data_IF_643973322204
#
_entry.id   IF_643973322204
#
_cell.length_a   1.000
_cell.length_b   1.000
_cell.length_c   1.000
_cell.angle_alpha   90.00
_cell.angle_beta   90.00
_cell.angle_gamma   90.00
#
_symmetry.space_group_name_H-M   'P 1'
#
loop_
_entity.id
_entity.type
_entity.pdbx_description
1 polymer ?
#
# COMPACT_ATOMS: atom_id res chain seq x y z
N UNK A 1 -24.55 15.34 -1.18
CA UNK A 1 -23.53 15.77 -0.41
C UNK A 1 -22.67 14.57 1.15
N UNK A 2 -22.19 13.57 0.38
CA UNK A 2 -21.41 12.75 1.61
C UNK A 2 -20.49 11.15 0.73
N UNK A 3 -19.98 11.56 -0.50
CA UNK A 3 -18.98 10.42 -1.19
C UNK A 3 -18.12 10.70 -0.54
N UNK A 4 -18.04 9.79 0.81
CA UNK A 4 -16.53 9.63 1.36
C UNK A 4 -15.91 8.75 0.63
N UNK A 5 -14.57 8.84 0.99
CA UNK A 5 -13.66 8.07 0.22
C UNK A 5 -12.47 6.94 1.41
N UNK A 6 -12.57 5.87 0.71
CA UNK A 6 -12.13 4.34 1.63
C UNK A 6 -11.28 5.05 2.72
N UNK A 7 -9.81 5.86 2.01
CA UNK A 7 -9.46 6.43 3.49
C UNK A 7 -9.80 7.18 4.44
N UNK A 8 -10.77 7.69 4.20
CA UNK A 8 -11.14 8.38 5.50
C UNK A 8 -12.23 7.93 6.21
N UNK A 9 -12.12 6.34 6.02
CA UNK A 9 -12.97 5.57 6.85
C UNK A 9 -12.23 4.41 7.44
N UNK A 10 -11.00 4.01 6.74
CA UNK A 10 -10.72 3.23 7.36
C UNK A 10 -9.25 2.85 5.55
N UNK A 11 -8.13 2.43 6.46
CA UNK A 11 -7.26 1.78 5.85
C UNK A 11 -6.16 0.86 6.66
N UNK A 12 -5.90 -0.18 6.21
CA UNK A 12 -4.87 -1.34 6.52
C UNK A 12 -3.46 -1.22 6.75
N UNK A 13 -3.63 -0.11 7.91
CA UNK A 13 -1.91 0.22 8.42
C UNK A 13 -0.99 -0.71 8.13
N UNK A 14 -1.39 -1.48 8.95
CA UNK A 14 -0.85 -2.79 9.38
C UNK A 14 0.41 -3.30 8.48
N UNK A 15 -0.42 -4.03 7.48
CA UNK A 15 0.24 -4.60 6.35
C UNK A 15 0.81 -4.02 5.65
N UNK A 16 0.26 -2.92 5.11
CA UNK A 16 0.96 -1.96 4.55
C UNK A 16 1.95 -1.24 4.72
N UNK A 17 2.06 -1.23 6.18
CA UNK A 17 3.34 -0.47 6.90
C UNK A 17 4.56 -2.19 7.12
N UNK A 18 4.39 -3.19 6.98
CA UNK A 18 4.91 -4.54 6.76
C UNK A 18 5.51 -4.42 5.46
N UNK A 19 5.12 -4.43 4.13
CA UNK A 19 5.37 -4.48 3.35
C UNK A 19 6.05 -3.33 2.43
N UNK A 20 5.77 -2.23 3.47
CA UNK A 20 6.55 -1.01 3.12
C UNK A 20 8.61 -1.27 3.70
N UNK A 21 7.85 -1.58 5.07
CA UNK A 21 9.75 -1.97 5.44
C UNK A 21 10.42 -2.97 4.80
N UNK A 22 9.34 -4.21 4.17
CA UNK A 22 10.13 -5.44 3.66
C UNK A 22 10.49 -4.51 1.96
N UNK A 23 10.26 -3.78 1.51
CA UNK A 23 10.57 -3.16 0.21
C UNK A 23 12.43 -2.52 0.33
N UNK A 24 12.73 -2.18 1.54
CA UNK A 24 13.79 -1.43 1.96
C UNK A 24 14.99 -2.38 1.74
N UNK A 25 14.29 -3.95 2.21
CA UNK A 25 15.00 -4.61 2.45
C UNK A 25 15.60 -5.98 1.10
N UNK A 26 14.75 -5.70 0.29
CA UNK A 26 14.68 -6.96 -1.38
C UNK A 26 15.64 -6.49 -1.77
N UNK A 27 16.72 -5.54 -1.85
CA UNK A 27 17.88 -5.47 -2.60
C UNK A 27 19.16 -5.17 -1.48
N UNK A 28 20.09 -6.44 -1.30
CA UNK A 28 20.88 -6.51 -0.03
C UNK A 28 22.45 -6.89 -0.89
N UNK A 29 22.78 -6.19 -0.87
CA UNK A 29 24.58 -6.30 -1.55
C UNK A 29 24.57 -5.83 -2.92
N UNK A 30 23.60 -4.94 -3.02
CA UNK A 30 23.88 -3.84 -4.91
C UNK A 30 24.45 -2.69 -4.72
N UNK A 31 25.71 -2.40 -5.23
CA UNK A 31 26.39 -1.18 -4.97
C UNK A 31 25.34 0.18 -4.32
N UNK A 32 24.09 0.11 -5.85
CA UNK A 32 22.82 1.32 -6.01
C UNK A 32 22.38 1.13 -4.82
N UNK A 33 22.64 0.36 -3.41
CA UNK A 33 21.80 0.10 -2.39
C UNK A 33 22.82 0.88 -1.10
N UNK A 34 23.94 1.38 -1.10
CA UNK A 34 24.84 2.32 -0.22
C UNK A 34 24.28 3.67 -0.47
N UNK A 35 24.00 4.13 -1.88
CA UNK A 35 23.75 5.51 -1.89
C UNK A 35 22.10 5.35 -1.60
N UNK A 36 21.30 4.40 -0.80
CA UNK A 36 20.13 4.90 -0.60
C UNK A 36 19.71 6.40 1.02
N UNK A 37 19.75 7.70 0.43
CA UNK A 37 19.77 8.41 0.63
C UNK A 37 18.32 8.25 2.21
N UNK A 38 18.69 9.25 3.14
CA UNK A 38 17.51 8.90 4.43
C UNK A 38 16.08 8.32 4.29
N UNK A 39 16.13 8.77 3.31
CA UNK A 39 14.13 9.42 3.32
C UNK A 39 13.80 8.69 1.84
N UNK A 40 13.53 7.53 1.66
CA UNK A 40 12.69 6.62 0.74
C UNK A 40 11.52 6.73 1.07
N UNK A 41 10.63 7.10 -0.10
CA UNK A 41 9.14 7.52 -0.24
C UNK A 41 8.82 5.55 -0.41
N UNK A 42 8.49 5.28 0.58
CA UNK A 42 8.22 3.48 0.24
C UNK A 42 6.32 3.49 -0.69
N UNK A 43 7.19 2.94 -1.89
CA UNK A 43 6.42 2.60 -3.06
C UNK A 43 4.85 1.80 -2.53
N UNK A 44 4.85 1.10 -1.75
CA UNK A 44 3.85 0.20 -1.27
C UNK A 44 2.83 1.19 -0.92
N UNK A 45 2.95 2.22 0.13
CA UNK A 45 2.58 2.79 1.10
C UNK A 45 1.95 4.00 -0.38
N UNK A 46 2.81 4.70 -0.80
CA UNK A 46 2.06 5.42 -1.76
C UNK A 46 1.21 4.68 -3.01
N UNK A 47 1.70 3.83 -3.33
CA UNK A 47 0.52 2.85 -4.42
C UNK A 47 -0.88 2.98 -3.24
N UNK A 48 -1.09 2.45 -2.30
CA UNK A 48 -2.33 1.84 -1.57
C UNK A 48 -2.64 3.38 -1.22
N UNK A 49 -2.20 4.10 -0.61
CA UNK A 49 -2.90 5.68 -0.32
C UNK A 49 -3.52 6.55 -1.85
N UNK A 50 -2.82 6.36 -2.63
CA UNK A 50 -3.29 7.15 -4.19
C UNK A 50 -4.38 5.86 -4.43
N UNK A 51 -4.41 4.95 -4.49
CA UNK A 51 -5.83 3.84 -4.65
C UNK A 51 -6.66 4.45 -3.50
N UNK A 52 -6.65 3.90 -2.23
CA UNK A 52 -7.87 4.30 -1.49
C UNK A 52 -8.27 5.89 -1.31
N UNK A 53 -7.57 6.91 -1.83
CA UNK A 53 -8.13 8.20 -2.05
C UNK A 53 -9.08 8.05 -3.30
N UNK A 54 -8.75 7.46 -4.44
CA UNK A 54 -9.81 7.46 -5.17
C UNK A 54 -11.12 6.59 -5.38
N UNK A 55 -11.28 5.90 -4.44
CA UNK A 55 -12.02 4.68 -4.61
C UNK A 55 -13.64 5.18 -2.92
N UNK A 56 -14.39 4.80 -3.54
CA UNK A 56 -15.89 5.07 -2.69
C UNK A 56 -15.66 4.38 -1.01
N UNK A 57 -16.11 5.14 0.28
CA UNK A 57 -16.17 4.58 1.31
C UNK A 57 -17.05 2.89 0.64
N UNK A 58 -16.69 1.68 1.94
CA UNK A 58 -17.41 0.89 2.09
C UNK A 58 -18.73 0.89 2.29
N UNK A 59 -19.32 0.48 1.77
CA UNK A 59 -21.43 0.28 2.58
C UNK A 59 -21.30 -0.64 4.00
N UNK A 60 -20.79 -1.81 3.39
CA UNK A 60 -21.08 -3.13 4.26
C UNK A 60 -19.72 -3.97 4.78
N UNK A 61 -19.73 -4.31 5.67
CA UNK A 61 -18.66 -5.55 6.10
C UNK A 61 -18.35 -6.06 5.22
N UNK A 62 -18.80 -6.60 4.43
CA UNK A 62 -18.38 -7.68 3.12
C UNK A 62 -17.33 -7.08 2.03
N UNK A 63 -17.88 -5.57 1.86
CA UNK A 63 -17.35 -4.75 1.01
C UNK A 63 -15.90 -4.15 1.50
N UNK A 64 -16.26 -3.94 2.54
CA UNK A 64 -14.84 -3.34 3.52
C UNK A 64 -13.71 -4.89 3.44
N UNK A 65 -14.00 -5.76 3.73
CA UNK A 65 -13.29 -6.67 3.78
C UNK A 65 -12.48 -7.13 2.42
N UNK A 66 -13.05 -7.10 1.24
CA UNK A 66 -12.94 -7.68 -0.21
C UNK A 66 -12.03 -6.32 -0.66
N UNK A 67 -12.09 -5.13 -0.37
CA UNK A 67 -11.56 -3.97 -0.21
C UNK A 67 -10.22 -3.76 0.45
N UNK A 68 -10.25 -4.05 1.67
CA UNK A 68 -9.28 -3.97 2.72
C UNK A 68 -7.93 -5.17 1.80
N UNK A 69 -8.80 -6.35 1.81
CA UNK A 69 -7.87 -7.71 1.19
C UNK A 69 -6.61 -7.22 -0.58
N UNK A 70 -8.00 -6.65 -1.24
CA UNK A 70 -7.19 -5.99 -2.47
C UNK A 70 -5.94 -4.67 -2.19
N UNK A 71 -6.36 -3.80 -1.38
CA UNK A 71 -5.22 -3.42 -0.56
C UNK A 71 -4.05 -3.67 -0.44
N UNK A 72 -4.24 -4.50 0.61
CA UNK A 72 -2.92 -5.30 1.17
C UNK A 72 -2.82 -5.95 -0.25
N UNK A 73 -3.10 -7.01 -1.14
CA UNK A 73 -2.26 -7.34 -1.82
C UNK A 73 -1.86 -6.90 -2.92
N UNK A 74 -2.07 -5.24 -3.56
CA UNK A 74 -1.99 -4.38 -4.15
C UNK A 74 -0.57 -3.70 -3.19
N UNK A 75 -0.56 -3.64 -1.95
CA UNK A 75 1.06 -3.13 -1.77
C UNK A 75 2.05 -4.03 -1.32
N UNK A 76 1.65 -5.64 -1.61
CA UNK A 76 2.97 -6.46 -2.01
C UNK A 76 4.32 -6.35 -3.53
N UNK A 77 5.13 -6.23 -3.06
CA UNK A 77 6.04 -5.68 -3.90
C UNK A 77 6.14 -7.04 -5.16
N UNK A 78 5.61 -8.38 -5.09
CA UNK A 78 6.05 -9.38 -5.90
C UNK A 78 4.30 -9.17 -6.59
N UNK A 79 3.26 -8.37 -7.10
CA UNK A 79 2.22 -7.80 -7.44
C UNK A 79 2.83 -6.70 -8.39
N UNK A 80 3.88 -5.96 -8.07
CA UNK A 80 4.28 -4.82 -8.85
C UNK A 80 5.10 -5.35 -10.54
N UNK A 81 5.37 -6.65 -10.57
CA UNK A 81 5.55 -7.32 -11.42
C UNK A 81 4.81 -7.93 -12.39
N UNK A 82 3.51 -8.58 -12.19
CA UNK A 82 2.64 -9.19 -12.99
C UNK A 82 2.08 -8.43 -13.68
N UNK A 83 2.14 -8.30 -15.04
CA UNK A 83 1.42 -7.72 -16.08
C UNK A 83 0.68 -8.09 -16.50
#
# INVERSE_FOLDING_TARGET
>A
MNDKRFIEVSFPVKEVSIESAREKNIRHGHISTLHIWWARRPLASSRATAYTSLIPAPKNNVEWDKKSQFIINLSKWENSLNS
#
